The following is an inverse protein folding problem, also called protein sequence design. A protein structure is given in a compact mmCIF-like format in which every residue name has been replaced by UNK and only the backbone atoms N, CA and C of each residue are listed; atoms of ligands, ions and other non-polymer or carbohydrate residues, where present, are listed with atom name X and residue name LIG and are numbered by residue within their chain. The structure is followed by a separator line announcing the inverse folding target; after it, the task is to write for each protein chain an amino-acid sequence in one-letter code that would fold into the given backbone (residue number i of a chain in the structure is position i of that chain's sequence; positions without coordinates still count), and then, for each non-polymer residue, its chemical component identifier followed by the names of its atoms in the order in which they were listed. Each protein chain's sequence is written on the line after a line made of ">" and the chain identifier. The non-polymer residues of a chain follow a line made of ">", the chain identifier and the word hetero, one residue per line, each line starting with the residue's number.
data_IF_269783347259
#
_entry.id   IF_269783347259
#
_cell.length_a   1.000
_cell.length_b   1.000
_cell.length_c   1.000
_cell.angle_alpha   90.00
_cell.angle_beta   90.00
_cell.angle_gamma   90.00
#
_symmetry.space_group_name_H-M   'P 1'
#
loop_
_entity.id
_entity.type
_entity.pdbx_description
1 polymer ?
#
# COMPACT_ATOMS: atom_id res chain seq x y z
N UNK A 1 -48.43 -0.71 18.49
CA UNK A 1 -46.67 0.37 19.15
C UNK A 1 -45.55 -0.21 18.05
N UNK A 2 -45.04 1.08 17.35
CA UNK A 2 -43.96 1.37 16.64
C UNK A 2 -43.23 -0.09 16.34
N UNK A 3 -43.41 0.58 14.55
CA UNK A 3 -42.32 -0.11 13.76
C UNK A 3 -40.99 0.32 14.34
N UNK A 4 -39.89 0.30 14.39
CA UNK A 4 -38.53 0.89 13.59
C UNK A 4 -37.58 -0.18 13.08
N UNK A 5 -37.36 -0.38 12.02
CA UNK A 5 -35.82 -0.74 11.86
C UNK A 5 -34.72 0.43 12.28
N UNK A 6 -33.68 -0.16 13.01
CA UNK A 6 -32.24 0.51 12.95
C UNK A 6 -31.70 -0.69 12.36
N UNK A 7 -31.06 -0.57 11.99
CA UNK A 7 -29.68 -1.45 11.19
C UNK A 7 -28.47 -0.87 11.88
N UNK A 8 -28.17 -0.48 12.66
CA UNK A 8 -27.04 0.22 13.62
C UNK A 8 -25.45 -0.17 12.47
N UNK A 9 -24.85 0.15 11.50
CA UNK A 9 -24.23 -0.08 10.41
C UNK A 9 -23.07 -0.28 11.44
N UNK A 10 -22.99 -2.14 11.42
CA UNK A 10 -21.17 -2.49 12.08
C UNK A 10 -20.34 -2.51 11.24
N UNK A 11 -19.56 -1.56 11.51
CA UNK A 11 -18.33 -1.29 11.19
C UNK A 11 -17.84 -2.64 11.37
N UNK A 12 -17.76 -3.09 10.01
CA UNK A 12 -16.81 -4.20 10.15
C UNK A 12 -15.36 -3.93 9.77
N UNK A 13 -14.69 -4.88 11.50
CA UNK A 13 -12.99 -4.63 11.12
C UNK A 13 -12.90 -5.80 10.38
N UNK A 14 -12.30 -5.17 9.31
CA UNK A 14 -12.00 -5.88 8.04
C UNK A 14 -9.81 -6.00 8.53
N UNK A 15 -9.90 -7.48 8.54
CA UNK A 15 -8.57 -7.58 8.56
C UNK A 15 -7.93 -6.63 7.36
N UNK A 16 -6.34 -5.98 7.78
CA UNK A 16 -5.82 -5.17 6.81
C UNK A 16 -5.74 -5.56 5.31
N UNK A 17 -5.60 -7.15 5.25
CA UNK A 17 -5.20 -7.77 4.16
C UNK A 17 -6.34 -7.77 3.09
N UNK A 18 -7.10 -7.06 3.67
CA UNK A 18 -8.59 -6.93 2.73
C UNK A 18 -8.97 -5.89 2.21
N UNK A 19 -7.73 -4.98 2.40
CA UNK A 19 -7.75 -3.43 1.69
C UNK A 19 -6.38 -3.66 0.72
N UNK A 20 -5.45 -4.75 0.65
CA UNK A 20 -4.39 -5.17 -0.29
C UNK A 20 -5.13 -5.32 -1.45
N UNK A 21 -6.13 -6.96 -1.34
CA UNK A 21 -7.18 -7.18 -2.25
C UNK A 21 -8.12 -6.85 -2.68
N UNK A 22 -8.87 -5.46 -2.52
CA UNK A 22 -9.35 -4.10 -2.77
C UNK A 22 -8.91 -3.92 -3.97
N UNK A 23 -7.24 -3.20 -3.38
CA UNK A 23 -6.43 -2.62 -4.19
C UNK A 23 -6.19 -3.39 -5.25
N UNK A 24 -5.91 -4.79 -5.28
CA UNK A 24 -5.56 -5.56 -6.31
C UNK A 24 -7.00 -5.62 -7.08
N UNK A 25 -7.96 -6.01 -6.93
CA UNK A 25 -9.07 -6.07 -7.61
C UNK A 25 -9.58 -4.93 -8.19
N UNK A 26 -9.46 -3.83 -8.02
CA UNK A 26 -9.65 -2.39 -8.31
C UNK A 26 -8.31 -1.60 -9.49
N UNK A 27 -7.48 -2.45 -9.42
CA UNK A 27 -6.53 -2.04 -10.14
C UNK A 27 -5.68 -0.65 -9.83
N UNK A 28 -5.82 -0.25 -8.76
CA UNK A 28 -6.02 1.33 -8.15
C UNK A 28 -4.03 1.47 -8.28
N UNK A 29 -4.15 2.58 -9.10
CA UNK A 29 -2.80 3.60 -8.64
C UNK A 29 -2.39 3.40 -7.19
N UNK A 30 -1.37 2.76 -6.66
CA UNK A 30 -0.52 3.02 -5.23
C UNK A 30 0.48 3.43 -5.02
N UNK A 31 0.73 4.19 -3.98
CA UNK A 31 2.32 4.61 -3.63
C UNK A 31 2.47 3.79 -2.52
N UNK A 32 4.20 3.42 -2.35
CA UNK A 32 4.55 2.21 -1.73
C UNK A 32 5.78 3.16 -1.17
N UNK A 33 5.61 3.01 -0.01
CA UNK A 33 7.05 3.55 0.64
C UNK A 33 7.91 2.90 1.24
N UNK A 34 8.84 2.92 0.78
CA UNK A 34 10.40 1.57 1.32
C UNK A 34 11.02 2.10 2.03
N UNK A 35 11.18 1.49 3.60
CA UNK A 35 12.19 1.78 4.32
C UNK A 35 13.06 0.41 4.98
N UNK A 36 14.47 1.04 4.78
CA UNK A 36 15.28 -0.13 5.25
C UNK A 36 15.12 -0.56 6.51
N UNK A 37 14.70 -0.76 7.51
CA UNK A 37 14.81 -1.58 8.87
C UNK A 37 14.95 -2.46 8.95
N UNK A 38 16.34 -3.14 9.15
CA UNK A 38 16.52 -4.59 9.48
C UNK A 38 16.01 -5.28 11.09
N UNK A 39 16.26 -4.32 11.89
CA UNK A 39 16.07 -4.28 13.17
C UNK A 39 14.61 -4.54 14.03
N UNK A 40 13.87 -4.32 12.96
CA UNK A 40 12.24 -4.36 13.89
C UNK A 40 11.20 -5.16 12.68
N UNK A 41 10.87 -6.26 13.02
CA UNK A 41 10.05 -6.98 12.40
C UNK A 41 8.82 -7.02 12.72
N UNK A 42 7.72 -5.75 12.74
CA UNK A 42 6.86 -6.11 13.36
C UNK A 42 5.55 -6.09 12.24
N UNK A 43 5.57 -7.51 11.83
CA UNK A 43 4.59 -8.33 10.50
C UNK A 43 5.26 -9.56 10.10
N UNK A 44 4.76 -10.51 10.95
CA UNK A 44 4.83 -11.59 10.36
C UNK A 44 4.07 -11.76 8.55
N UNK A 45 4.60 -11.72 8.17
CA UNK A 45 3.63 -12.41 6.57
C UNK A 45 5.32 -12.90 5.26
N UNK A 46 5.23 -14.07 5.20
CA UNK A 46 6.27 -14.12 3.92
C UNK A 46 5.46 -13.65 2.81
N UNK A 47 4.44 -13.68 2.11
CA UNK A 47 3.58 -13.72 1.43
C UNK A 47 3.62 -12.55 0.67
N UNK A 48 4.02 -11.03 1.35
CA UNK A 48 3.90 -9.57 1.18
C UNK A 48 4.75 -9.45 -0.64
N UNK A 49 5.30 -10.17 -0.82
CA UNK A 49 5.82 -10.11 -2.10
C UNK A 49 5.09 -9.13 -3.33
N UNK A 50 5.03 -8.40 -3.84
CA UNK A 50 4.08 -7.36 -4.78
C UNK A 50 4.88 -7.96 -5.88
N UNK A 51 3.95 -7.83 -7.22
CA UNK A 51 4.63 -7.54 -8.51
C UNK A 51 3.21 -6.33 -8.76
N UNK A 52 4.20 -5.53 -9.31
CA UNK A 52 3.71 -3.83 -9.88
C UNK A 52 4.36 -3.47 -11.60
N UNK A 53 3.00 -3.75 -12.07
CA UNK A 53 3.09 -3.39 -12.81
C UNK A 53 3.18 -1.45 -13.57
N UNK A 54 3.58 -1.35 -14.30
CA UNK A 54 4.09 0.25 -14.63
C UNK A 54 4.51 1.11 -13.60
N UNK A 55 5.71 0.02 -12.95
CA UNK A 55 6.21 1.12 -11.22
C UNK A 55 7.37 2.06 -11.97
N UNK A 56 6.97 3.06 -11.11
CA UNK A 56 8.06 4.03 -11.22
C UNK A 56 9.06 4.37 -10.06
N UNK A 57 10.15 4.40 -9.81
CA UNK A 57 10.69 5.05 -8.66
C UNK A 57 10.78 6.47 -8.67
N UNK A 58 10.08 6.63 -7.70
CA UNK A 58 10.25 8.31 -7.24
C UNK A 58 11.26 8.72 -5.96
N UNK A 59 12.43 9.34 -6.35
CA UNK A 59 13.53 9.39 -5.34
C UNK A 59 12.76 10.78 -4.60
N UNK A 60 12.53 10.94 -3.52
CA UNK A 60 12.49 12.31 -2.83
C UNK A 60 13.35 13.02 -2.57
N UNK A 61 12.87 14.68 -2.57
CA UNK A 61 13.45 15.22 -2.64
C UNK A 61 14.29 15.58 -1.20
N UNK A 62 15.51 15.58 -1.17
CA UNK A 62 16.11 15.88 0.35
C UNK A 62 17.04 16.89 0.38
N UNK A 63 18.08 17.45 1.80
CA UNK A 63 18.61 17.85 1.26
C UNK A 63 19.61 18.13 0.34
N UNK A 64 19.73 17.07 -0.23
CA UNK A 64 21.17 16.92 -1.10
C UNK A 64 20.52 16.67 -2.72
N UNK A 65 19.44 16.37 -2.97
CA UNK A 65 18.12 16.54 -4.15
C UNK A 65 17.40 17.29 -4.18
N UNK A 66 18.07 18.17 -4.96
CA UNK A 66 16.64 19.55 -5.40
C UNK A 66 15.50 19.37 -6.51
N UNK A 67 15.44 17.50 -6.84
CA UNK A 67 14.62 17.51 -8.01
C UNK A 67 13.74 16.18 -7.59
N UNK A 68 12.51 16.46 -8.05
CA UNK A 68 11.98 14.75 -7.65
C UNK A 68 12.28 14.17 -8.94
N UNK A 69 13.33 13.37 -8.90
CA UNK A 69 13.57 12.11 -10.02
C UNK A 69 12.52 10.96 -10.31
N UNK A 70 11.83 11.31 -11.10
CA UNK A 70 11.16 10.01 -11.55
C UNK A 70 11.63 8.97 -12.67
N UNK A 71 12.00 7.77 -12.75
CA UNK A 71 12.32 6.48 -13.03
C UNK A 71 11.33 5.54 -13.74
N UNK A 72 10.94 5.08 -14.51
CA UNK A 72 10.49 4.11 -15.57
C UNK A 72 11.21 3.00 -15.07
N UNK A 73 10.85 1.52 -14.33
CA UNK A 73 11.09 0.61 -13.59
C UNK A 73 10.41 -0.53 -14.42
N UNK A 74 9.04 -0.16 -15.47
CA UNK A 74 8.03 -1.04 -15.91
C UNK A 74 7.82 -2.15 -14.89
N UNK A 75 7.91 -3.45 -15.08
CA UNK A 75 7.07 -4.74 -14.46
C UNK A 75 8.32 -4.87 -13.74
N UNK A 76 7.52 -4.94 -12.17
CA UNK A 76 8.82 -5.30 -11.13
C UNK A 76 8.18 -6.16 -9.99
N UNK A 77 9.42 -7.21 -9.49
CA UNK A 77 8.76 -7.36 -8.46
C UNK A 77 9.24 -6.88 -6.91
N UNK A 78 8.61 -6.35 -6.26
CA UNK A 78 8.93 -6.21 -5.03
C UNK A 78 9.03 -6.95 -3.69
N UNK A 79 10.10 -7.00 -2.84
CA UNK A 79 9.86 -7.86 -1.95
C UNK A 79 9.28 -7.35 -0.64
N UNK A 80 8.40 -7.83 -0.10
CA UNK A 80 7.52 -7.56 1.20
C UNK A 80 8.31 -6.88 2.52
N UNK A 81 9.96 -7.21 2.03
CA UNK A 81 10.05 -7.23 3.68
C UNK A 81 10.53 -5.78 3.98
N UNK A 82 10.94 -4.71 2.58
CA UNK A 82 11.24 -3.56 2.48
C UNK A 82 9.84 -2.41 2.55
N UNK A 83 8.78 -3.09 2.26
CA UNK A 83 7.42 -2.39 2.19
C UNK A 83 7.19 -2.15 3.96
N UNK A 84 7.25 0.00 3.70
CA UNK A 84 6.56 0.06 5.09
C UNK A 84 5.41 0.65 4.86
N UNK A 85 4.67 0.97 4.08
CA UNK A 85 3.66 2.15 3.53
C UNK A 85 2.86 1.75 2.54
N UNK A 86 1.55 1.63 2.27
CA UNK A 86 0.88 1.59 1.02
C UNK A 86 -0.73 2.34 0.94
N UNK A 87 -0.85 3.29 0.47
CA UNK A 87 -1.62 4.37 -0.02
C UNK A 87 -2.22 4.07 -1.16
N UNK A 88 -3.07 4.36 -1.01
CA UNK A 88 -3.79 4.65 -2.54
C UNK A 88 -3.77 5.70 -3.18
N UNK A 89 -3.23 5.91 -4.20
CA UNK A 89 -3.54 7.38 -4.96
C UNK A 89 -4.58 8.44 -5.42
N UNK A 90 -5.30 7.04 -5.50
CA UNK A 90 -6.67 7.53 -6.05
C UNK A 90 -7.47 8.17 -4.56
N UNK A 91 -7.86 9.26 -4.94
CA UNK A 91 -8.39 10.07 -3.29
C UNK A 91 -9.70 10.58 -3.85
#
# INVERSE_FOLDING_TARGET
>A
MTGRAAGGGRRVLLPPINFLFRLLQQRSTVQIWLYEQLSIRIGFDEFMNLVIDDAVEVKQISKTNDTETRRPLGQILLKGDNVSLIQSLSG
#
